data_IF_578386245992
#
_entry.id   IF_578386245992
#
_cell.length_a   1.000
_cell.length_b   1.000
_cell.length_c   1.000
_cell.angle_alpha   90.00
_cell.angle_beta   90.00
_cell.angle_gamma   90.00
#
_symmetry.space_group_name_H-M   'P 1'
#
loop_
_entity.id
_entity.type
_entity.pdbx_description
1 polymer ?
#
# COMPACT_ATOMS: atom_id res chain seq x y z
N UNK A 1 -23.56 4.65 40.58
CA UNK A 1 -22.55 4.07 40.48
C UNK A 1 -21.68 4.41 39.32
N UNK A 2 -20.58 5.51 39.38
CA UNK A 2 -19.77 5.37 38.53
C UNK A 2 -18.52 4.32 38.21
N UNK A 3 -18.41 3.74 37.16
CA UNK A 3 -17.30 2.79 36.85
C UNK A 3 -16.11 3.84 36.44
N UNK A 4 -15.40 4.03 37.30
CA UNK A 4 -13.96 4.52 36.85
C UNK A 4 -12.86 3.36 36.40
N UNK A 5 -12.41 3.09 35.26
CA UNK A 5 -11.54 1.93 34.69
C UNK A 5 -10.49 2.45 34.78
N UNK A 6 -9.70 1.70 35.80
CA UNK A 6 -8.07 2.12 35.86
C UNK A 6 -7.15 1.67 34.21
N UNK A 7 -6.54 2.67 33.26
CA UNK A 7 -5.68 2.26 32.64
C UNK A 7 -4.41 2.04 33.76
N UNK A 8 -3.52 0.85 32.84
CA UNK A 8 -2.78 0.25 33.69
C UNK A 8 -1.85 1.31 32.48
N UNK A 9 -0.80 1.64 32.61
CA UNK A 9 0.51 2.25 32.03
C UNK A 9 1.39 1.45 32.40
N UNK A 10 1.83 0.20 31.66
CA UNK A 10 3.09 -0.28 31.73
C UNK A 10 3.95 -0.09 30.95
N UNK A 11 5.13 -0.48 31.23
CA UNK A 11 6.54 0.83 30.52
C UNK A 11 6.33 0.57 29.03
N UNK A 12 6.17 1.26 28.10
CA UNK A 12 6.87 1.04 26.84
C UNK A 12 8.03 1.02 26.11
N UNK A 13 8.59 -0.36 26.14
CA UNK A 13 9.72 -0.79 25.64
C UNK A 13 9.36 -0.37 24.06
N UNK A 14 10.49 1.20 23.92
CA UNK A 14 10.16 1.36 22.63
C UNK A 14 11.00 0.74 21.11
N UNK A 15 10.50 -0.39 21.28
CA UNK A 15 11.39 -0.97 19.57
C UNK A 15 10.61 -0.31 18.37
N UNK A 16 11.02 0.31 18.14
CA UNK A 16 10.58 1.34 16.83
C UNK A 16 10.10 0.28 15.67
N UNK A 17 9.55 -0.67 15.32
CA UNK A 17 9.11 -1.51 14.55
C UNK A 17 9.30 -1.03 13.07
N UNK A 18 9.54 -0.03 12.92
CA UNK A 18 9.43 1.25 11.62
C UNK A 18 11.10 0.97 10.89
N UNK A 19 12.08 0.99 11.56
CA UNK A 19 13.62 0.91 11.77
C UNK A 19 14.02 -0.04 10.70
N UNK A 20 13.59 -1.10 10.41
CA UNK A 20 14.69 -2.08 9.77
C UNK A 20 13.57 -2.60 9.17
N UNK A 21 12.24 -2.02 8.62
CA UNK A 21 11.93 -2.71 7.41
C UNK A 21 12.26 -2.39 6.06
N UNK A 22 12.34 -2.63 5.26
CA UNK A 22 12.45 -2.31 3.81
C UNK A 22 11.81 -1.05 2.92
N UNK A 23 12.67 -0.56 2.42
CA UNK A 23 11.87 1.16 1.67
C UNK A 23 11.40 0.62 1.19
N UNK A 24 9.52 1.26 1.11
CA UNK A 24 8.58 0.92 0.02
C UNK A 24 8.60 1.07 -1.30
N UNK A 25 9.82 1.80 -1.72
CA UNK A 25 10.21 2.22 -3.22
C UNK A 25 10.41 0.89 -3.53
N UNK A 26 11.30 0.39 -2.92
CA UNK A 26 11.87 -1.25 -3.32
C UNK A 26 10.60 -2.33 -3.58
N UNK A 27 9.51 -2.14 -3.10
CA UNK A 27 8.72 -3.31 -3.15
C UNK A 27 8.32 -3.39 -4.22
N UNK A 28 8.16 -5.05 -4.74
CA UNK A 28 6.84 -5.55 -5.78
C UNK A 28 5.66 -5.43 -5.25
N UNK A 29 4.65 -5.39 -6.17
CA UNK A 29 3.51 -5.02 -5.91
C UNK A 29 2.33 -6.06 -4.81
N UNK A 30 3.06 -7.46 -4.81
CA UNK A 30 2.46 -8.42 -3.95
C UNK A 30 2.76 -8.08 -2.33
N UNK A 31 4.47 -7.90 -2.44
CA UNK A 31 5.28 -7.45 -1.35
C UNK A 31 4.10 -6.48 -0.32
N UNK A 32 4.21 -5.21 -1.39
CA UNK A 32 3.82 -3.92 -0.69
C UNK A 32 2.15 -4.70 -0.41
N UNK A 33 1.38 -4.88 -1.08
CA UNK A 33 -0.36 -5.50 -0.71
C UNK A 33 -0.20 -6.41 0.56
N UNK A 34 0.30 -7.18 0.61
CA UNK A 34 0.92 -8.34 1.54
C UNK A 34 1.21 -7.62 2.95
N UNK A 35 2.04 -6.41 2.96
CA UNK A 35 2.51 -6.05 4.15
C UNK A 35 1.13 -5.09 4.80
N UNK A 36 0.90 -3.96 3.46
CA UNK A 36 -0.40 -3.28 3.77
C UNK A 36 -1.54 -3.91 4.39
N UNK A 37 -1.90 -5.15 4.20
CA UNK A 37 -3.12 -5.71 4.53
C UNK A 37 -2.73 -6.37 6.01
N UNK A 38 -1.48 -6.70 6.36
CA UNK A 38 -0.97 -6.32 7.96
C UNK A 38 -1.50 -5.40 8.64
N UNK A 39 -1.10 -3.85 8.05
CA UNK A 39 -0.75 -2.67 8.52
C UNK A 39 -2.13 -2.34 8.68
N UNK A 40 -3.11 -2.65 7.93
CA UNK A 40 -4.92 -2.33 7.99
C UNK A 40 -4.87 -3.41 9.26
N UNK A 41 -5.09 -4.72 9.41
CA UNK A 41 -5.28 -5.31 10.47
C UNK A 41 -4.81 -5.17 11.73
N UNK A 42 -3.40 -4.33 11.99
CA UNK A 42 -3.09 -4.32 13.12
C UNK A 42 -3.87 -2.59 13.80
N UNK A 43 -3.92 -1.67 12.38
CA UNK A 43 -5.13 -0.80 12.71
C UNK A 43 -6.38 -0.84 13.26
N UNK A 44 -7.00 -2.07 12.65
CA UNK A 44 -8.09 -2.44 12.89
C UNK A 44 -8.59 -3.14 14.12
N UNK A 45 -7.46 -3.93 14.85
CA UNK A 45 -7.02 -4.76 15.79
C UNK A 45 -7.28 -3.63 17.37
N UNK A 46 -6.30 -2.53 16.70
CA UNK A 46 -7.06 -1.28 17.80
C UNK A 46 -5.70 -2.04 19.12
N UNK A 47 -5.57 -1.25 19.93
CA UNK A 47 -4.61 -1.58 21.29
C UNK A 47 -3.06 -1.03 21.35
N UNK A 48 -2.87 -0.51 20.13
CA UNK A 48 -2.10 0.62 19.93
C UNK A 48 -2.15 1.41 20.72
N UNK A 49 -0.60 2.18 21.48
CA UNK A 49 -0.39 3.75 21.83
C UNK A 49 -0.78 4.44 20.05
N UNK A 50 -1.40 5.79 20.39
CA UNK A 50 -1.61 6.50 19.75
C UNK A 50 -0.27 6.89 18.33
N UNK A 51 0.73 6.81 18.96
CA UNK A 51 2.29 7.12 18.40
C UNK A 51 2.28 6.10 17.70
N UNK A 52 2.42 4.99 17.83
CA UNK A 52 2.15 3.54 17.04
C UNK A 52 1.42 3.71 15.82
N UNK A 53 -0.11 3.86 16.43
CA UNK A 53 -1.27 4.17 15.28
C UNK A 53 -0.93 4.84 14.25
N UNK A 54 -0.28 5.86 14.09
CA UNK A 54 0.10 6.98 13.63
C UNK A 54 1.17 6.80 12.35
N UNK A 55 2.28 5.77 13.02
CA UNK A 55 3.50 5.09 12.64
C UNK A 55 2.67 4.37 11.58
N UNK A 56 2.04 3.30 12.28
CA UNK A 56 1.10 2.19 11.46
C UNK A 56 0.28 2.97 9.91
N UNK A 57 -0.14 4.07 10.28
CA UNK A 57 -1.13 4.95 9.62
C UNK A 57 -0.29 5.22 8.34
N UNK A 58 0.92 5.88 8.08
CA UNK A 58 1.90 6.50 7.92
C UNK A 58 2.31 5.79 6.78
N UNK A 59 2.59 4.67 7.47
CA UNK A 59 3.31 3.16 6.81
C UNK A 59 2.26 2.39 5.76
N UNK A 60 1.43 2.81 5.91
CA UNK A 60 0.13 2.44 5.16
C UNK A 60 -0.47 3.16 4.01
N UNK A 61 0.03 4.75 4.01
CA UNK A 61 -0.23 5.40 3.15
C UNK A 61 0.93 5.10 2.20
N UNK A 62 2.24 5.41 2.25
CA UNK A 62 3.21 4.98 1.14
C UNK A 62 2.90 3.84 0.84
N UNK A 63 2.51 2.44 1.63
CA UNK A 63 2.55 1.20 0.90
C UNK A 63 1.10 1.33 -0.23
N UNK A 64 0.14 1.61 0.00
CA UNK A 64 -1.28 1.70 -0.70
C UNK A 64 -0.20 3.05 -2.17
N UNK A 65 -0.01 4.25 -1.88
CA UNK A 65 0.62 4.37 -2.74
C UNK A 65 1.83 3.86 -3.33
N UNK A 66 2.40 3.04 -3.20
CA UNK A 66 3.36 2.22 -3.89
C UNK A 66 2.45 0.95 -4.93
N UNK A 67 1.69 0.03 -3.92
CA UNK A 67 0.55 -0.17 -5.09
C UNK A 67 -0.23 0.15 -5.69
N UNK A 68 -0.54 1.82 -5.97
CA UNK A 68 -1.31 2.43 -7.51
C UNK A 68 -0.24 2.99 -8.36
N UNK A 69 1.19 2.89 -8.26
CA UNK A 69 2.40 3.22 -8.85
C UNK A 69 2.00 2.06 -9.60
N UNK A 70 2.07 1.10 -9.62
CA UNK A 70 1.87 -0.55 -9.96
C UNK A 70 1.10 -0.22 -10.52
N UNK A 71 0.10 -0.14 -10.36
CA UNK A 71 -1.40 -0.46 -11.05
C UNK A 71 -1.30 0.50 -12.00
N UNK A 72 -0.74 2.09 -12.02
CA UNK A 72 -0.65 2.67 -12.83
C UNK A 72 0.47 2.78 -14.14
N UNK A 73 1.17 2.42 -14.09
CA UNK A 73 1.93 1.67 -14.78
C UNK A 73 1.61 0.46 -15.68
N UNK A 74 0.86 -0.66 -15.06
CA UNK A 74 0.39 -1.33 -15.62
C UNK A 74 -0.93 -0.94 -16.39
N UNK A 75 -1.79 -0.29 -16.27
CA UNK A 75 -2.53 0.85 -17.44
C UNK A 75 -1.88 1.35 -18.49
N UNK A 76 -0.87 2.49 -18.35
CA UNK A 76 -0.47 2.41 -19.48
C UNK A 76 0.13 1.55 -20.33
N UNK A 77 0.71 0.69 -20.13
CA UNK A 77 1.20 -0.59 -20.92
C UNK A 77 0.03 -1.01 -21.48
N UNK A 78 -0.86 -1.31 -20.60
CA UNK A 78 -2.04 -1.88 -21.40
C UNK A 78 -2.65 -1.13 -22.65
N UNK A 79 -3.00 0.52 -22.43
CA UNK A 79 -3.41 1.34 -23.08
C UNK A 79 -2.20 1.41 -24.44
N UNK A 80 -1.25 1.73 -24.16
CA UNK A 80 -0.08 1.49 -25.30
C UNK A 80 -0.14 0.02 -26.30
N UNK A 81 -0.06 -0.87 -25.86
CA UNK A 81 -0.38 -2.35 -26.84
C UNK A 81 -1.99 -2.18 -27.31
N UNK A 82 -3.37 -1.95 -26.77
CA UNK A 82 -4.45 -1.62 -27.46
C UNK A 82 -4.04 -0.56 -28.98
N UNK A 83 -2.70 0.57 -28.43
CA UNK A 83 -2.98 1.24 -29.98
C UNK A 83 -2.38 1.18 -30.45
N UNK A 84 -1.42 0.14 -30.22
CA UNK A 84 -0.12 -0.69 -31.17
C UNK A 84 -1.20 -1.73 -32.36
N UNK A 85 -2.22 -2.50 -31.49
CA UNK A 85 -3.09 -3.21 -32.39
C UNK A 85 -4.24 -2.52 -33.34
N UNK A 86 -4.78 -1.48 -32.95
CA UNK A 86 -5.60 -0.55 -33.28
C UNK A 86 -5.04 0.33 -34.74
N UNK A 87 -3.74 0.65 -34.65
CA UNK A 87 -3.40 1.25 -35.74
C UNK A 87 -2.17 0.33 -36.57
N UNK A 88 -2.46 -1.06 -36.90
CA UNK A 88 -2.03 -2.30 -37.31
C UNK A 88 -3.40 -3.14 -38.60
N UNK A 89 -4.87 -2.41 -37.96
CA UNK A 89 -5.42 -2.92 -38.60
C UNK A 89 -6.48 -1.91 -39.70
N UNK A 90 -5.68 -0.87 -39.57
CA UNK A 90 -6.23 0.27 -41.11
C UNK A 90 -5.22 0.35 -41.48
N UNK A 91 -4.20 -0.11 -42.11
CA UNK A 91 -3.72 -0.15 -43.25
C UNK A 91 -4.64 -0.45 -44.68
N UNK A 92 -4.72 0.18 -44.92
CA UNK A 92 -6.33 0.11 -46.39
C UNK A 92 -5.26 -0.91 -47.24
N UNK A 93 -6.14 -1.81 -47.75
CA UNK A 93 -6.16 -2.74 -48.99
C UNK A 93 -6.01 -1.61 -50.05
N UNK A 94 -4.93 -0.93 -50.20
CA UNK A 94 -4.96 -0.33 -51.53
C UNK A 94 -4.32 -1.41 -52.48
N UNK A 95 -5.15 -1.45 -53.43
CA UNK A 95 -5.10 -1.59 -55.29
C UNK A 95 -5.65 -3.05 -55.34
N UNK A 96 -6.47 -3.81 -55.81
CA UNK A 96 -6.30 -4.36 -57.06
C UNK A 96 -7.61 -4.19 -57.83
#
# INVERSE_FOLDING_TARGET
>A
MLLTVPVSTDAVTGTDPTKDAPDVAGLSYEQARDELVQVVGRLEAGGEPLEASLALWERGEALAARCQEWLDGARERLAAAQQATAGSADSPEEAR
#
